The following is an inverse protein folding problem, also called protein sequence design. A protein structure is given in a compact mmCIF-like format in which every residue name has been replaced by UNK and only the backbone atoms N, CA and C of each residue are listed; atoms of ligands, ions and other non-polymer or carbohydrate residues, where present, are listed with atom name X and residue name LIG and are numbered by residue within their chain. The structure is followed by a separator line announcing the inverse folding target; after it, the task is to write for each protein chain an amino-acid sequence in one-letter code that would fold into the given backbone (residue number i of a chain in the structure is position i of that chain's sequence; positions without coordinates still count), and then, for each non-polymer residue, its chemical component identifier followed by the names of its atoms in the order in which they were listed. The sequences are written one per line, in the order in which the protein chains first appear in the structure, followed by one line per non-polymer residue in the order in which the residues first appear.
data_IF_873771333729
#
_entry.id   IF_873771333729
#
_cell.length_a   1.000
_cell.length_b   1.000
_cell.length_c   1.000
_cell.angle_alpha   90.00
_cell.angle_beta   90.00
_cell.angle_gamma   90.00
#
_symmetry.space_group_name_H-M   'P 1'
#
loop_
_entity.id
_entity.type
_entity.pdbx_description
1 polymer ?
#
# COMPACT_ATOMS: atom_id res chain seq x y z
N UNK A 1 -2.45 -7.04 18.24
CA UNK A 1 -3.49 -7.94 17.84
C UNK A 1 -4.59 -7.95 18.74
N UNK A 2 -4.60 -7.89 20.14
CA UNK A 2 -5.96 -7.83 20.93
C UNK A 2 -6.64 -6.63 21.16
N UNK A 3 -6.12 -5.62 20.88
CA UNK A 3 -6.66 -4.51 20.72
C UNK A 3 -7.65 -4.07 19.34
N UNK A 4 -7.43 -4.40 18.35
CA UNK A 4 -8.38 -4.40 16.91
C UNK A 4 -8.98 -5.48 17.37
N UNK A 5 -9.29 -7.04 17.83
CA UNK A 5 -10.05 -7.55 17.66
C UNK A 5 -11.07 -7.63 18.79
N UNK A 6 -11.21 -6.62 19.70
CA UNK A 6 -11.99 -6.01 20.28
C UNK A 6 -13.03 -4.88 20.13
N UNK A 7 -12.18 -3.96 19.54
CA UNK A 7 -12.66 -2.77 18.87
C UNK A 7 -13.78 -3.23 17.69
N UNK A 8 -12.67 -3.99 16.81
CA UNK A 8 -13.14 -4.41 15.46
C UNK A 8 -13.40 -5.49 15.18
N UNK A 9 -14.77 -6.46 15.87
CA UNK A 9 -14.60 -8.20 15.63
C UNK A 9 -15.09 -8.17 14.65
N UNK A 10 -15.29 -7.46 13.45
CA UNK A 10 -16.56 -8.20 11.97
C UNK A 10 -14.86 -7.92 11.20
N UNK A 11 -13.71 -6.97 11.39
CA UNK A 11 -12.64 -6.65 10.47
C UNK A 11 -11.25 -7.92 10.28
N UNK A 12 -11.53 -8.16 9.24
CA UNK A 12 -10.38 -9.36 8.42
C UNK A 12 -9.32 -8.57 8.50
N UNK A 13 -8.30 -8.52 9.60
CA UNK A 13 -7.53 -7.57 9.84
C UNK A 13 -5.79 -8.87 9.47
N UNK A 14 -4.77 -8.75 8.60
CA UNK A 14 -3.77 -9.23 8.32
C UNK A 14 -2.71 -8.69 8.15
N UNK A 15 -1.44 -9.03 8.51
CA UNK A 15 -0.65 -8.80 8.56
C UNK A 15 0.44 -9.78 7.55
N UNK A 16 1.61 -8.83 6.76
CA UNK A 16 2.36 -9.76 5.79
C UNK A 16 3.70 -9.01 5.85
N UNK A 17 4.79 -9.55 5.24
CA UNK A 17 5.75 -9.29 4.82
C UNK A 17 5.61 -9.54 3.34
N UNK A 18 5.98 -8.25 2.91
CA UNK A 18 6.75 -8.18 1.44
C UNK A 18 8.16 -9.03 1.12
N UNK A 19 8.30 -9.43 0.25
CA UNK A 19 9.31 -9.95 -0.98
C UNK A 19 10.29 -8.99 -0.62
N UNK A 20 11.46 -9.15 -0.41
CA UNK A 20 12.65 -8.40 -0.54
C UNK A 20 13.47 -7.98 -1.61
N UNK A 21 13.80 -7.00 -1.65
CA UNK A 21 14.22 -6.31 -3.08
C UNK A 21 13.53 -4.79 -3.22
N UNK A 22 13.02 -4.47 -4.74
CA UNK A 22 12.43 -3.44 -4.72
C UNK A 22 10.91 -3.21 -4.19
N UNK A 23 10.46 -2.79 -3.54
CA UNK A 23 9.41 -2.53 -2.73
C UNK A 23 8.60 -2.15 -3.57
N UNK A 24 8.80 -1.56 -4.78
CA UNK A 24 7.62 -0.57 -5.38
C UNK A 24 6.99 -1.63 -6.35
N UNK A 25 7.77 -2.74 -6.45
CA UNK A 25 7.54 -4.18 -7.14
C UNK A 25 6.95 -5.31 -6.54
N UNK A 26 7.10 -5.48 -4.99
CA UNK A 26 6.80 -6.02 -3.91
C UNK A 26 5.22 -5.54 -3.59
N UNK A 27 4.83 -3.76 -3.81
CA UNK A 27 3.78 -3.81 -3.31
C UNK A 27 2.55 -4.27 -4.84
N UNK A 28 3.13 -4.02 -5.82
CA UNK A 28 2.60 -4.30 -7.14
C UNK A 28 2.18 -5.26 -7.26
N UNK A 29 2.93 -6.39 -7.07
CA UNK A 29 2.99 -7.36 -6.97
C UNK A 29 1.78 -8.49 -6.33
N UNK A 30 1.57 -7.50 -5.07
CA UNK A 30 1.13 -7.64 -3.79
C UNK A 30 -0.99 -7.34 -4.34
N UNK A 31 -0.73 -5.90 -5.28
CA UNK A 31 -2.11 -5.39 -5.05
C UNK A 31 -2.46 -6.38 -6.18
N UNK A 32 -1.72 -6.74 -7.00
CA UNK A 32 -2.53 -8.01 -8.15
C UNK A 32 -2.60 -8.91 -7.63
N UNK A 33 -1.71 -9.66 -6.95
CA UNK A 33 -2.04 -11.14 -6.01
C UNK A 33 -3.13 -11.59 -5.22
N UNK A 34 -3.33 -10.20 -4.49
CA UNK A 34 -4.11 -10.40 -3.33
C UNK A 34 -5.84 -9.55 -3.64
N UNK A 35 -5.92 -9.08 -5.00
CA UNK A 35 -7.21 -8.14 -5.82
C UNK A 35 -7.12 -6.84 -4.92
N UNK A 36 -6.18 -5.97 -4.06
CA UNK A 36 -6.70 -4.96 -3.37
C UNK A 36 -7.54 -3.59 -3.99
N UNK A 37 -8.11 -3.42 -3.59
CA UNK A 37 -8.99 -2.39 -4.16
C UNK A 37 -8.81 -0.89 -3.52
N UNK A 38 -7.89 -0.46 -2.85
CA UNK A 38 -7.56 0.70 -2.08
C UNK A 38 -5.95 0.27 -1.66
N UNK A 39 -5.52 1.41 -1.47
CA UNK A 39 -4.01 1.89 -1.03
C UNK A 39 -4.40 2.86 -0.12
N UNK A 40 -3.81 2.59 1.18
CA UNK A 40 -3.93 3.65 2.29
C UNK A 40 -2.76 4.21 2.81
N UNK A 41 -1.93 5.19 2.65
CA UNK A 41 -0.43 5.66 3.00
C UNK A 41 -0.22 6.42 4.44
N UNK A 42 0.40 6.82 5.69
CA UNK A 42 0.32 7.76 6.14
C UNK A 42 2.06 8.24 5.56
N UNK A 43 1.92 9.77 5.85
CA UNK A 43 2.76 11.18 5.42
C UNK A 43 4.13 10.89 6.18
N UNK A 44 4.37 9.82 7.01
CA UNK A 44 5.18 9.74 7.74
C UNK A 44 6.19 8.38 7.21
N UNK A 45 5.74 7.91 5.88
CA UNK A 45 6.48 7.22 5.14
C UNK A 45 7.18 8.00 4.11
N UNK A 46 7.73 9.53 4.03
CA UNK A 46 7.67 10.58 3.08
C UNK A 46 9.20 9.87 1.75
N UNK A 47 9.84 8.59 2.20
CA UNK A 47 10.57 7.80 1.00
C UNK A 47 9.90 6.89 0.25
N UNK A 48 8.66 6.21 0.87
CA UNK A 48 8.02 5.64 -0.39
C UNK A 48 7.31 6.80 -1.02
N UNK A 49 6.73 7.52 -0.72
CA UNK A 49 5.71 8.78 -1.58
C UNK A 49 6.64 8.79 -2.32
N UNK A 50 7.95 9.61 -2.25
CA UNK A 50 8.83 10.01 -3.36
C UNK A 50 9.39 9.27 -4.20
N UNK A 51 9.80 7.58 -3.72
CA UNK A 51 9.74 6.48 -4.82
C UNK A 51 8.42 6.45 -5.73
N UNK A 52 7.47 6.53 -5.02
CA UNK A 52 6.16 6.89 -6.25
C UNK A 52 6.08 7.79 -6.73
N UNK A 53 6.43 9.16 -6.68
CA UNK A 53 6.37 9.81 -6.93
C UNK A 53 7.22 10.92 -8.08
N UNK A 54 8.87 9.74 -8.30
CA UNK A 54 9.33 9.94 -9.22
C UNK A 54 8.65 9.47 -10.68
N UNK A 55 8.98 10.44 -11.09
CA UNK A 55 8.21 10.57 -12.90
C UNK A 55 8.31 9.06 -13.48
N UNK A 56 9.45 8.47 -12.86
CA UNK A 56 9.76 6.97 -14.35
C UNK A 56 8.86 5.85 -13.79
N UNK A 57 8.22 5.88 -12.25
CA UNK A 57 7.85 4.65 -11.84
C UNK A 57 6.42 5.40 -11.55
N UNK A 58 5.75 6.92 -11.36
CA UNK A 58 4.36 7.25 -11.21
C UNK A 58 3.95 7.44 -12.32
N UNK A 59 4.65 7.09 -13.53
CA UNK A 59 4.14 6.78 -14.95
C UNK A 59 3.91 5.24 -14.47
N UNK A 60 4.05 4.22 -14.15
CA UNK A 60 3.81 3.46 -14.65
C UNK A 60 2.77 2.73 -13.43
N UNK A 61 2.20 3.15 -12.08
CA UNK A 61 1.18 3.27 -11.16
C UNK A 61 -0.24 4.34 -11.92
N UNK A 62 0.34 5.49 -12.10
CA UNK A 62 -0.69 6.21 -12.75
C UNK A 62 -1.17 6.08 -14.03
N UNK A 63 -0.79 5.28 -14.63
CA UNK A 63 -1.39 5.23 -16.16
C UNK A 63 -1.43 3.44 -15.94
N UNK A 64 -0.94 2.51 -15.50
CA UNK A 64 -1.60 1.30 -15.26
C UNK A 64 -2.04 0.43 -14.23
N UNK A 65 -2.10 1.18 -12.99
CA UNK A 65 -2.75 0.66 -11.64
C UNK A 65 -4.85 1.67 -11.83
N UNK A 66 -5.37 0.93 -11.63
CA UNK A 66 -6.85 1.70 -11.17
C UNK A 66 -7.40 1.11 -9.79
N UNK A 67 -6.22 1.02 -9.08
CA UNK A 67 -6.34 1.17 -7.71
C UNK A 67 -5.41 2.28 -6.84
N UNK A 68 -7.06 2.98 -6.30
CA UNK A 68 -6.74 4.52 -5.73
C UNK A 68 -5.68 4.35 -4.65
N UNK A 69 -5.32 5.47 -4.42
CA UNK A 69 -4.60 5.42 -3.49
C UNK A 69 -4.86 6.81 -2.67
N UNK A 70 -4.92 6.25 -1.10
CA UNK A 70 -5.56 6.96 -0.12
C UNK A 70 -4.32 7.81 0.89
N UNK A 71 -3.71 9.11 0.67
CA UNK A 71 -2.87 9.65 1.67
C UNK A 71 -3.33 10.28 2.77
N UNK A 72 -2.70 9.69 3.54
CA UNK A 72 -3.19 10.31 4.77
C UNK A 72 -1.82 11.55 5.85
N UNK A 73 -2.48 12.22 6.22
CA UNK A 73 -1.48 13.26 6.89
C UNK A 73 -1.74 13.05 8.30
N UNK A 74 -1.10 12.93 8.65
CA UNK A 74 -0.60 11.71 10.13
C UNK A 74 0.29 13.17 11.29
#
# INVERSE_FOLDING_TARGET
NEYFKKQYPQAHITHTVLADGDLLLAIEKFVRDEHIDVIALSTYRRNILARMFNPSIARKMLFHTDTPLLVMHA
#
